data_IF_233660509214
#
_entry.id   IF_233660509214
#
_cell.length_a   1.000
_cell.length_b   1.000
_cell.length_c   1.000
_cell.angle_alpha   90.00
_cell.angle_beta   90.00
_cell.angle_gamma   90.00
#
_symmetry.space_group_name_H-M   'P 1'
#
loop_
_entity.id
_entity.type
_entity.pdbx_description
1 polymer ?
#
# COMPACT_ATOMS: atom_id res chain seq x y z
N UNK A 1 -27.50 64.87 0.81
CA UNK A 1 -26.94 64.42 -0.78
C UNK A 1 -26.23 63.17 0.07
N UNK A 2 -27.02 62.25 -0.52
CA UNK A 2 -26.78 60.43 -0.34
C UNK A 2 -26.01 59.71 -1.33
N UNK A 3 -24.53 59.33 -1.19
CA UNK A 3 -24.17 57.92 -1.46
C UNK A 3 -23.42 57.41 -0.85
N UNK A 4 -23.45 57.01 -0.15
CA UNK A 4 -22.38 55.59 0.33
C UNK A 4 -22.39 54.54 -0.91
N UNK A 5 -21.33 54.10 -1.45
CA UNK A 5 -21.05 52.83 -2.39
C UNK A 5 -20.50 51.78 -1.88
N UNK A 6 -20.80 50.67 -2.04
CA UNK A 6 -20.13 49.46 -0.75
C UNK A 6 -19.39 48.83 -2.21
N UNK A 7 -17.84 49.09 -1.31
CA UNK A 7 -16.66 47.59 -1.66
C UNK A 7 -17.52 46.61 -1.82
N UNK A 8 -17.35 46.02 -2.90
CA UNK A 8 -17.41 44.39 -2.64
C UNK A 8 -16.41 43.65 -3.30
N UNK A 9 -16.64 42.51 -2.16
CA UNK A 9 -15.68 41.41 -2.09
C UNK A 9 -15.72 41.00 -3.75
N UNK A 10 -13.89 39.96 -3.96
CA UNK A 10 -14.33 39.22 -5.12
C UNK A 10 -14.33 38.21 -4.52
N UNK A 11 -15.34 37.38 -3.80
CA UNK A 11 -15.68 36.35 -3.78
C UNK A 11 -16.04 35.44 -5.16
N UNK A 12 -15.39 34.02 -5.30
CA UNK A 12 -16.10 32.97 -5.45
C UNK A 12 -16.52 32.64 -6.92
N UNK A 13 -16.09 32.31 -8.52
CA UNK A 13 -16.61 31.31 -8.98
C UNK A 13 -15.54 30.88 -10.05
N UNK A 14 -15.04 29.77 -9.21
CA UNK A 14 -14.47 28.72 -10.29
C UNK A 14 -15.36 27.89 -10.52
N UNK A 15 -15.74 27.29 -11.60
CA UNK A 15 -17.01 27.05 -12.31
C UNK A 15 -16.70 25.35 -11.85
N UNK A 16 -18.16 24.80 -11.51
CA UNK A 16 -18.42 22.96 -10.97
C UNK A 16 -17.98 22.50 -12.79
N UNK A 17 -16.97 22.16 -13.12
CA UNK A 17 -16.80 21.41 -14.62
C UNK A 17 -16.86 20.17 -13.77
N UNK A 18 -18.22 19.98 -14.42
CA UNK A 18 -18.56 18.69 -14.61
C UNK A 18 -17.81 17.31 -14.76
N UNK A 19 -17.21 16.28 -14.24
CA UNK A 19 -16.54 14.98 -14.05
C UNK A 19 -17.79 14.63 -15.01
N UNK A 20 -16.74 14.59 -16.19
CA UNK A 20 -17.34 13.49 -17.28
C UNK A 20 -17.18 12.08 -16.94
N UNK A 21 -18.43 11.19 -16.15
CA UNK A 21 -18.31 10.21 -16.14
C UNK A 21 -17.64 8.97 -16.69
N UNK A 22 -16.27 9.27 -16.86
CA UNK A 22 -15.56 8.02 -16.84
C UNK A 22 -16.24 6.32 -16.41
N UNK A 23 -16.63 5.74 -17.02
CA UNK A 23 -17.31 4.14 -16.74
C UNK A 23 -16.06 3.87 -15.66
N UNK A 24 -16.11 3.59 -14.25
CA UNK A 24 -14.74 2.99 -13.74
C UNK A 24 -14.33 1.70 -14.22
N UNK A 25 -13.82 1.48 -14.73
CA UNK A 25 -13.46 -0.02 -15.42
C UNK A 25 -11.94 0.25 -14.56
N UNK A 26 -12.63 -0.83 -13.63
CA UNK A 26 -11.43 -1.14 -12.50
C UNK A 26 -10.17 -1.47 -12.67
N UNK A 27 -9.30 -1.37 -11.55
CA UNK A 27 -7.79 -1.51 -11.82
C UNK A 27 -7.49 -3.08 -12.30
N UNK A 28 -6.66 -2.71 -13.23
CA UNK A 28 -6.10 -4.43 -13.43
C UNK A 28 -4.19 -4.82 -12.85
N UNK A 29 -4.20 -4.80 -12.18
CA UNK A 29 -3.17 -5.33 -11.50
C UNK A 29 -2.12 -6.17 -11.57
N UNK A 30 -1.08 -6.58 -12.61
CA UNK A 30 0.03 -7.93 -13.10
C UNK A 30 0.77 -7.72 -12.03
N UNK A 31 1.04 -8.98 -11.63
CA UNK A 31 2.25 -9.56 -10.60
C UNK A 31 1.93 -11.01 -10.80
N UNK A 32 3.13 -11.66 -10.28
CA UNK A 32 2.83 -12.92 -9.59
C UNK A 32 1.87 -12.69 -8.62
N UNK A 33 1.07 -14.93 -8.17
CA UNK A 33 0.31 -14.85 -7.39
C UNK A 33 1.13 -15.16 -6.04
N UNK A 34 0.73 -14.05 -5.37
CA UNK A 34 1.66 -13.53 -4.17
C UNK A 34 1.79 -12.11 -3.81
N UNK A 35 2.05 -11.72 -2.48
CA UNK A 35 2.16 -10.98 -2.05
C UNK A 35 3.16 -9.71 -2.90
N UNK A 36 4.66 -10.31 -2.79
CA UNK A 36 5.62 -9.59 -2.97
C UNK A 36 6.02 -7.69 -3.12
N UNK A 37 6.47 -7.25 -4.22
CA UNK A 37 6.54 -5.75 -4.36
C UNK A 37 5.07 -4.79 -4.18
N UNK A 38 4.10 -5.70 -4.93
CA UNK A 38 2.85 -5.48 -5.58
C UNK A 38 1.70 -4.77 -4.20
N UNK A 39 2.00 -5.84 -3.08
CA UNK A 39 0.91 -5.56 -2.05
C UNK A 39 0.33 -4.50 -1.46
N UNK A 40 1.55 -3.40 -1.00
CA UNK A 40 1.22 -2.14 -0.82
C UNK A 40 0.13 -1.66 -2.03
N UNK A 41 0.24 -1.90 -3.66
CA UNK A 41 -0.93 -1.56 -4.51
C UNK A 41 -2.64 -1.95 -4.41
N UNK A 42 -2.31 -3.12 -4.02
CA UNK A 42 -3.13 -3.80 -3.74
C UNK A 42 -4.13 -3.32 -2.60
N UNK A 43 -3.58 -3.38 -1.73
CA UNK A 43 -3.96 -2.49 -0.24
C UNK A 43 -4.83 -1.60 -0.42
N UNK A 44 -4.00 -0.31 -1.16
CA UNK A 44 -4.55 0.99 -1.49
C UNK A 44 -5.49 1.17 -2.12
N UNK A 45 -5.80 0.12 -3.38
CA UNK A 45 -7.14 -0.19 -3.53
C UNK A 45 -8.42 -0.55 -2.87
N UNK A 46 -7.96 -1.48 -2.49
CA UNK A 46 -9.09 -2.32 -1.27
C UNK A 46 -9.09 -1.21 -0.27
N UNK A 47 -8.53 -0.71 0.53
CA UNK A 47 -8.80 0.61 1.28
C UNK A 47 -9.50 1.77 0.89
N UNK A 48 -9.16 2.04 -0.70
CA UNK A 48 -10.47 2.79 -0.88
C UNK A 48 -11.69 2.48 -1.85
N UNK A 49 -11.95 1.01 -1.59
CA UNK A 49 -12.73 0.46 -2.30
C UNK A 49 -12.87 -0.10 -3.64
N UNK A 50 -11.68 0.30 -3.95
CA UNK A 50 -11.89 0.46 -6.07
C UNK A 50 -11.80 -1.00 -5.75
N UNK A 51 -12.58 -1.08 -7.34
CA UNK A 51 -12.40 -2.52 -7.62
C UNK A 51 -11.79 -2.74 -8.34
N UNK A 52 -10.97 -4.61 -8.47
CA UNK A 52 -9.60 -4.48 -9.37
C UNK A 52 -9.21 -5.90 -9.38
N UNK A 53 -8.89 -5.99 -10.48
CA UNK A 53 -8.79 -7.90 -11.22
C UNK A 53 -7.42 -7.94 -10.94
N UNK A 54 -6.79 -8.78 -10.24
CA UNK A 54 -5.29 -9.37 -10.59
C UNK A 54 -5.08 -10.03 -11.99
N UNK A 55 -4.30 -10.23 -12.83
CA UNK A 55 -3.40 -10.35 -13.47
C UNK A 55 -2.73 -11.04 -13.59
N UNK A 56 -2.04 -12.63 -13.24
CA UNK A 56 -1.43 -13.05 -13.02
C UNK A 56 -0.22 -13.83 -13.79
N UNK A 57 1.66 -13.52 -13.66
CA UNK A 57 2.40 -14.07 -14.41
C UNK A 57 1.90 -15.69 -14.37
N UNK A 58 2.10 -16.02 -15.06
CA UNK A 58 1.67 -18.21 -15.50
C UNK A 58 3.36 -18.06 -15.77
N UNK A 59 4.11 -17.51 -16.41
CA UNK A 59 5.58 -17.88 -17.04
C UNK A 59 6.25 -16.61 -17.77
N UNK A 60 7.41 -17.42 -18.28
CA UNK A 60 8.46 -16.24 -19.27
C UNK A 60 7.41 -15.53 -20.03
N UNK A 61 6.62 -16.40 -21.06
CA UNK A 61 5.96 -15.53 -22.13
C UNK A 61 4.94 -14.61 -21.41
N UNK A 62 3.93 -14.29 -20.73
CA UNK A 62 3.37 -13.09 -20.21
C UNK A 62 4.18 -12.20 -19.63
N UNK A 63 5.50 -11.87 -19.14
CA UNK A 63 6.62 -11.02 -19.30
C UNK A 63 7.33 -10.74 -20.50
N UNK A 64 7.31 -11.23 -21.56
CA UNK A 64 7.72 -11.12 -22.57
C UNK A 64 6.46 -9.82 -23.20
N UNK A 65 5.16 -10.97 -23.54
CA UNK A 65 4.12 -10.49 -24.16
C UNK A 65 3.96 -9.20 -23.52
N UNK A 66 3.98 -8.80 -21.99
CA UNK A 66 4.02 -7.47 -21.49
C UNK A 66 5.18 -6.31 -21.87
N UNK A 67 6.23 -7.06 -22.26
CA UNK A 67 7.47 -6.07 -22.83
C UNK A 67 7.11 -5.55 -24.34
N UNK A 68 6.75 -6.80 -24.97
CA UNK A 68 6.80 -6.54 -26.51
C UNK A 68 5.47 -5.88 -26.67
N UNK A 69 4.34 -5.73 -25.86
CA UNK A 69 3.21 -4.90 -26.10
C UNK A 69 3.54 -3.36 -25.36
N UNK A 70 4.79 -2.66 -25.37
CA UNK A 70 5.22 -1.76 -24.81
C UNK A 70 4.85 -1.32 -23.35
N UNK A 71 4.06 -2.33 -22.11
CA UNK A 71 3.23 -1.91 -21.04
C UNK A 71 4.22 -1.46 -20.04
N UNK A 72 5.65 -2.05 -20.28
CA UNK A 72 6.77 -2.14 -19.59
C UNK A 72 7.92 -0.90 -19.33
N UNK A 73 7.53 -0.08 -18.74
CA UNK A 73 8.78 1.18 -19.14
C UNK A 73 10.02 0.61 -19.01
N UNK A 74 10.44 -0.01 -18.01
CA UNK A 74 11.32 -0.71 -17.74
C UNK A 74 11.85 -2.14 -17.63
N UNK A 75 10.80 -2.84 -18.35
CA UNK A 75 10.50 -4.41 -18.79
C UNK A 75 10.73 -5.19 -17.05
N UNK A 76 9.98 -4.02 -15.57
CA UNK A 76 9.67 -4.70 -14.53
C UNK A 76 8.10 -4.55 -14.20
N UNK A 77 7.53 -5.58 -13.23
CA UNK A 77 6.62 -5.25 -13.11
C UNK A 77 6.69 -5.06 -11.30
N UNK A 78 5.71 -4.56 -10.26
CA UNK A 78 4.35 -4.09 -10.27
C UNK A 78 4.10 -3.12 -11.89
N UNK A 79 3.10 -3.62 -13.01
CA UNK A 79 2.57 -2.93 -13.34
C UNK A 79 0.67 -2.77 -13.20
N UNK A 80 0.39 -1.46 -12.98
CA UNK A 80 -1.14 -0.89 -12.59
C UNK A 80 -2.29 -0.61 -13.71
N UNK A 81 -2.75 -1.08 -14.58
CA UNK A 81 -3.70 -0.55 -15.68
C UNK A 81 -4.72 0.00 -14.63
N UNK A 82 -4.88 1.36 -14.65
CA UNK A 82 -5.74 2.38 -14.05
C UNK A 82 -6.08 3.65 -15.08
N UNK A 83 -7.09 4.44 -15.43
CA UNK A 83 -7.28 5.50 -16.47
C UNK A 83 -6.71 5.57 -17.83
N UNK A 84 -6.41 4.02 -18.56
CA UNK A 84 -5.59 4.65 -19.39
C UNK A 84 -4.29 4.41 -19.67
N UNK A 85 -3.91 4.50 -18.14
CA UNK A 85 -2.09 4.48 -18.02
C UNK A 85 -1.44 3.11 -17.65
N UNK A 86 -0.04 3.03 -18.02
CA UNK A 86 0.42 1.93 -17.39
C UNK A 86 1.26 2.36 -16.07
N UNK A 87 0.70 1.64 -14.72
CA UNK A 87 1.71 2.52 -14.02
C UNK A 87 2.62 1.56 -13.47
N UNK A 88 3.78 1.86 -13.59
CA UNK A 88 4.79 1.65 -12.94
C UNK A 88 6.06 1.94 -12.16
N UNK A 89 6.63 1.17 -11.67
CA UNK A 89 7.55 1.66 -10.44
C UNK A 89 6.38 1.81 -8.80
N UNK A 90 6.65 0.84 -8.21
CA UNK A 90 5.66 0.77 -6.92
C UNK A 90 5.65 2.10 -5.64
N UNK A 91 6.32 3.24 -5.88
CA UNK A 91 6.58 4.08 -4.97
C UNK A 91 5.69 5.70 -5.98
N UNK A 92 5.92 5.50 -7.04
CA UNK A 92 4.72 6.41 -7.78
C UNK A 92 3.18 5.81 -8.44
N UNK A 93 3.40 4.83 -8.76
CA UNK A 93 2.24 4.00 -8.72
C UNK A 93 1.41 4.11 -7.39
N UNK A 94 1.79 3.93 -6.42
CA UNK A 94 1.58 4.39 -4.91
C UNK A 94 0.45 5.62 -4.83
N UNK A 95 1.79 6.52 -5.37
CA UNK A 95 1.28 7.60 -4.55
C UNK A 95 0.04 8.09 -6.06
N UNK A 96 -0.06 7.74 -6.81
CA UNK A 96 -1.12 8.21 -8.07
C UNK A 96 -2.32 7.91 -7.70
N UNK A 97 -2.54 6.48 -7.15
CA UNK A 97 -3.46 5.86 -6.41
C UNK A 97 -3.68 6.70 -4.90
N UNK A 98 -2.88 6.69 -4.41
CA UNK A 98 -3.69 7.81 -3.19
C UNK A 98 -4.13 9.15 -3.51
N UNK A 99 -3.49 10.06 -4.59
CA UNK A 99 -4.31 11.19 -4.80
C UNK A 99 -5.74 10.76 -5.60
N UNK A 100 -5.69 9.41 -6.33
CA UNK A 100 -6.84 9.31 -7.28
C UNK A 100 -7.86 9.08 -5.95
N UNK A 101 -7.89 8.12 -4.94
CA UNK A 101 -8.60 7.82 -3.81
C UNK A 101 -8.75 8.82 -2.55
N UNK A 102 -7.90 9.84 -3.02
CA UNK A 102 -8.15 10.92 -1.73
C UNK A 102 -6.71 10.39 -0.23
N UNK A 103 -6.26 9.46 -0.28
CA UNK A 103 -5.46 8.96 0.62
C UNK A 103 -3.88 9.71 0.96
N UNK A 104 -4.01 10.83 0.23
CA UNK A 104 -2.58 12.02 -0.30
C UNK A 104 -3.37 12.94 0.05
N UNK A 105 -2.14 13.43 1.47
CA UNK A 105 -2.52 15.12 1.90
C UNK A 105 -2.30 15.90 0.94
N UNK A 106 -3.08 16.96 0.90
CA UNK A 106 -3.13 18.15 0.44
C UNK A 106 -1.34 19.52 0.50
N UNK A 107 -1.57 19.10 2.08
CA UNK A 107 0.08 20.14 2.40
C UNK A 107 1.09 19.69 1.86
N UNK A 108 2.02 20.24 2.23
CA UNK A 108 3.77 19.91 1.72
C UNK A 108 4.25 19.00 2.89
N UNK A 109 3.72 19.17 4.08
CA UNK A 109 4.41 19.33 5.31
C UNK A 109 3.45 17.59 5.33
N UNK A 110 2.15 17.61 5.44
CA UNK A 110 1.56 16.01 5.46
C UNK A 110 2.29 14.98 4.16
N UNK A 111 2.46 15.68 3.01
CA UNK A 111 3.22 14.61 2.17
C UNK A 111 4.41 14.31 2.29
N UNK A 112 5.00 15.12 2.87
CA UNK A 112 6.66 14.94 3.15
C UNK A 112 6.43 13.53 4.27
N UNK A 113 4.98 13.65 5.56
CA UNK A 113 5.08 12.83 6.91
C UNK A 113 4.80 11.52 5.68
N UNK A 114 3.64 11.57 5.08
CA UNK A 114 3.63 10.44 4.52
C UNK A 114 4.19 9.61 3.66
N UNK A 115 5.04 10.38 2.82
CA UNK A 115 5.87 9.99 2.10
C UNK A 115 7.39 9.24 2.45
N UNK A 116 8.08 9.85 3.64
CA UNK A 116 9.11 8.95 4.64
C UNK A 116 8.27 8.06 5.24
N UNK A 117 7.22 7.86 5.77
CA UNK A 117 6.62 6.63 6.62
C UNK A 117 6.40 5.54 5.65
N UNK A 118 5.86 5.64 4.22
CA UNK A 118 5.68 4.61 2.75
C UNK A 118 7.69 4.26 2.56
N UNK A 119 8.25 5.64 2.34
CA UNK A 119 9.67 4.94 2.17
C UNK A 119 10.37 3.78 3.40
N UNK A 120 9.93 4.09 4.33
CA UNK A 120 10.38 3.43 5.74
C UNK A 120 9.92 2.57 6.21
N UNK A 121 8.65 2.25 5.42
CA UNK A 121 7.76 0.67 5.44
C UNK A 121 8.08 -0.03 4.24
N UNK A 122 8.56 0.18 3.18
CA UNK A 122 9.51 -0.46 2.41
C UNK A 122 10.46 -1.00 2.82
N UNK A 123 11.54 -0.18 3.52
CA UNK A 123 12.46 -0.57 4.25
C UNK A 123 12.22 -1.48 5.31
N UNK A 124 11.39 -1.62 5.97
CA UNK A 124 10.89 -2.26 7.28
C UNK A 124 10.44 -3.98 6.73
N UNK A 125 9.67 -3.52 5.67
CA UNK A 125 9.53 -5.13 5.08
C UNK A 125 10.20 -6.27 4.37
N UNK A 126 11.37 -5.36 4.70
CA UNK A 126 12.76 -5.95 3.64
C UNK A 126 12.96 -7.56 3.72
N UNK A 127 13.14 -8.22 5.23
CA UNK A 127 12.97 -9.39 5.57
C UNK A 127 11.73 -10.17 4.87
N UNK A 128 10.87 -9.58 5.55
CA UNK A 128 9.34 -10.26 5.03
C UNK A 128 9.31 -10.80 3.42
N UNK A 129 10.37 -9.76 2.42
CA UNK A 129 9.91 -9.98 0.99
C UNK A 129 10.66 -10.90 0.93
N UNK A 130 11.70 -11.25 1.53
CA UNK A 130 12.71 -12.24 1.35
C UNK A 130 11.82 -13.94 1.57
N UNK A 131 11.53 -14.08 2.72
CA UNK A 131 11.23 -14.79 3.64
C UNK A 131 10.62 -16.23 2.35
N UNK A 132 10.06 -15.87 1.69
CA UNK A 132 9.29 -17.33 0.54
C UNK A 132 10.73 -17.74 -0.29
N UNK A 133 11.49 -17.18 -0.64
CA UNK A 133 12.63 -17.75 -1.12
C UNK A 133 13.80 -18.51 -0.66
N UNK A 134 13.38 -18.81 1.17
CA UNK A 134 14.04 -19.84 1.76
C UNK A 134 13.18 -20.40 3.33
N UNK A 135 12.31 -19.54 3.44
CA UNK A 135 10.97 -20.20 4.37
C UNK A 135 11.60 -20.65 5.71
N UNK A 136 12.45 -19.72 6.26
CA UNK A 136 13.51 -19.74 7.89
C UNK A 136 12.97 -18.40 8.36
N UNK A 137 11.89 -19.03 9.83
CA UNK A 137 11.23 -17.87 10.31
C UNK A 137 12.08 -17.71 11.57
N UNK A 138 13.45 -18.75 11.98
CA UNK A 138 14.03 -18.09 12.84
C UNK A 138 14.66 -17.23 12.15
N UNK A 139 15.86 -17.53 10.95
CA UNK A 139 16.65 -16.11 10.40
C UNK A 139 15.58 -14.99 10.07
N UNK A 140 14.27 -15.14 9.76
CA UNK A 140 13.29 -13.72 9.49
C UNK A 140 13.03 -13.09 10.56
N UNK A 141 12.99 -13.66 11.86
CA UNK A 141 12.29 -13.09 13.17
C UNK A 141 14.10 -12.25 13.32
N UNK A 142 14.70 -13.51 12.94
CA UNK A 142 16.37 -12.66 13.67
C UNK A 142 17.19 -10.94 13.08
N UNK A 143 16.70 -11.11 11.92
CA UNK A 143 17.02 -9.91 10.72
C UNK A 143 15.81 -9.15 11.17
N UNK A 144 14.43 -9.32 11.66
CA UNK A 144 13.35 -8.43 11.92
C UNK A 144 13.86 -7.46 13.57
N UNK A 145 14.71 -8.50 14.06
CA UNK A 145 14.74 -8.20 15.64
C UNK A 145 16.36 -7.49 15.65
N UNK A 146 16.97 -7.25 14.48
CA UNK A 146 18.26 -7.03 14.67
C UNK A 146 17.68 -5.21 14.87
N UNK A 147 18.93 -4.52 15.38
CA UNK A 147 18.77 -3.08 15.93
C UNK A 147 18.56 -2.48 14.81
N UNK A 148 18.51 -2.34 13.80
CA UNK A 148 17.98 -1.64 12.43
C UNK A 148 16.76 -2.30 11.66
N UNK A 149 16.47 -3.42 12.09
CA UNK A 149 15.42 -4.28 11.72
C UNK A 149 14.13 -3.60 12.38
N UNK A 150 12.83 -4.27 11.64
CA UNK A 150 11.60 -4.22 11.55
C UNK A 150 10.71 -3.49 13.40
N UNK A 151 11.09 -4.77 14.26
CA UNK A 151 10.77 -4.56 15.70
C UNK A 151 11.16 -3.87 16.68
N UNK A 152 12.89 -3.15 16.26
CA UNK A 152 13.44 -2.19 17.45
C UNK A 152 13.38 -0.97 16.98
N UNK A 153 13.32 -0.73 15.70
CA UNK A 153 13.84 0.78 14.72
C UNK A 153 12.48 1.19 14.45
N UNK A 154 11.54 0.12 13.77
CA UNK A 154 10.44 1.14 13.06
C UNK A 154 9.18 1.20 13.72
N UNK A 155 8.54 -0.01 14.53
CA UNK A 155 7.91 0.17 15.29
C UNK A 155 7.30 0.48 16.66
N UNK A 156 8.41 0.67 17.31
CA UNK A 156 8.78 1.85 17.94
C UNK A 156 8.42 3.13 17.77
N UNK A 157 8.86 3.51 16.58
CA UNK A 157 8.79 5.10 15.82
C UNK A 157 7.56 5.13 15.69
N UNK A 158 7.24 4.14 14.87
CA UNK A 158 5.69 4.52 14.32
C UNK A 158 4.34 4.61 15.45
N UNK A 159 4.58 3.73 16.57
CA UNK A 159 3.83 4.03 17.75
C UNK A 159 4.00 5.33 18.36
N UNK A 160 4.90 6.13 18.25
CA UNK A 160 5.74 7.14 19.08
C UNK A 160 4.88 8.09 18.05
N UNK A 161 4.68 8.15 16.70
CA UNK A 161 4.18 9.19 15.70
C UNK A 161 2.40 8.85 16.24
N UNK A 162 1.80 7.73 16.23
CA UNK A 162 0.85 7.99 16.46
C UNK A 162 0.45 8.47 17.84
N UNK A 163 1.28 8.63 18.69
CA UNK A 163 0.76 9.04 20.51
C UNK A 163 1.17 10.36 19.91
N UNK A 164 1.54 11.16 18.50
CA UNK A 164 1.66 12.51 18.89
C UNK A 164 0.78 12.70 17.49
N UNK A 165 0.38 12.06 16.77
CA UNK A 165 -0.44 12.09 16.20
C UNK A 165 -2.10 12.89 16.38
N UNK A 166 -2.47 14.10 15.56
CA UNK A 166 -3.89 14.69 16.43
C UNK A 166 -5.23 14.11 15.75
N UNK A 167 -5.21 12.74 16.07
CA UNK A 167 -6.20 11.76 15.24
C UNK A 167 -5.73 10.37 15.30
N UNK A 168 -6.64 9.74 14.89
CA UNK A 168 -6.42 7.90 14.71
C UNK A 168 -5.56 7.13 13.55
N UNK A 169 -5.14 8.49 12.77
CA UNK A 169 -4.01 8.12 11.89
C UNK A 169 -2.64 8.93 11.86
N UNK A 170 -1.68 8.01 11.18
CA UNK A 170 -0.58 8.69 11.37
C UNK A 170 -0.57 9.51 10.99
N UNK A 171 -1.13 10.42 9.89
CA UNK A 171 -1.44 11.82 9.72
C UNK A 171 -2.20 12.81 10.15
N UNK A 172 -2.90 12.37 10.93
CA UNK A 172 -4.50 12.92 11.40
C UNK A 172 -5.46 12.87 10.96
N UNK A 173 -6.34 13.36 11.01
CA UNK A 173 -7.74 13.02 11.55
C UNK A 173 -8.08 11.47 10.08
N UNK A 174 -7.70 11.51 9.47
CA UNK A 174 -8.07 10.48 7.92
C UNK A 174 -6.62 9.99 7.10
N UNK A 175 -7.28 8.44 7.18
CA UNK A 175 -6.42 7.54 6.29
C UNK A 175 -5.54 7.71 5.52
N UNK A 176 -4.08 7.70 5.14
CA UNK A 176 -3.12 8.21 4.01
C UNK A 176 -2.65 7.12 3.66
N UNK A 177 -1.67 7.26 2.47
CA UNK A 177 -0.86 6.34 1.96
C UNK A 177 -0.09 5.58 3.12
N UNK A 178 0.22 7.07 4.18
CA UNK A 178 1.53 6.37 5.35
C UNK A 178 0.68 4.96 6.07
N UNK A 179 -0.59 5.13 6.93
CA UNK A 179 -1.29 4.18 6.93
C UNK A 179 -1.64 2.55 6.21
N UNK A 180 -1.77 2.81 4.76
CA UNK A 180 -1.86 1.77 4.04
C UNK A 180 -0.42 0.72 4.33
N UNK A 181 0.36 1.43 4.29
CA UNK A 181 1.88 0.96 4.46
C UNK A 181 2.43 0.40 5.78
N UNK A 182 2.22 1.26 6.70
CA UNK A 182 2.41 0.52 8.13
C UNK A 182 1.53 -0.79 8.23
N UNK A 183 0.09 -0.79 8.01
CA UNK A 183 -0.95 -1.59 7.84
C UNK A 183 -0.24 -3.12 7.16
N UNK A 184 0.73 -2.81 6.17
CA UNK A 184 0.63 -4.17 4.98
C UNK A 184 2.17 -4.59 5.66
N UNK A 185 2.79 -3.78 6.35
CA UNK A 185 4.12 -4.73 6.96
C UNK A 185 3.60 -5.54 8.15
N UNK A 186 2.73 -5.03 9.34
CA UNK A 186 2.46 -5.72 10.12
C UNK A 186 1.31 -6.98 9.71
N UNK A 187 0.57 -6.74 8.54
CA UNK A 187 -0.01 -7.85 8.44
C UNK A 187 0.71 -8.89 7.42
N UNK A 188 1.63 -8.71 6.94
CA UNK A 188 2.73 -9.40 6.10
C UNK A 188 3.32 -10.57 7.29
N UNK A 189 4.17 -9.33 8.75
CA UNK A 189 4.37 -9.98 9.98
C UNK A 189 2.94 -11.17 10.25
N UNK A 190 2.00 -10.52 10.63
CA UNK A 190 1.12 -11.58 10.68
C UNK A 190 1.23 -13.05 9.79
N UNK A 191 0.76 -12.42 8.67
CA UNK A 191 0.56 -13.93 7.92
C UNK A 191 2.28 -14.76 7.58
N UNK A 192 3.16 -14.44 7.86
CA UNK A 192 4.67 -15.32 7.76
C UNK A 192 4.37 -16.16 9.49
N UNK A 193 4.62 -15.27 10.57
CA UNK A 193 4.36 -15.93 11.87
C UNK A 193 3.61 -16.07 12.48
N UNK A 194 1.66 -15.66 11.91
CA UNK A 194 0.43 -16.28 12.35
C UNK A 194 0.18 -15.20 13.73
N UNK A 195 -1.06 -15.50 13.65
CA UNK A 195 -1.79 -14.55 14.70
C UNK A 195 -1.35 -14.28 16.24
N UNK A 196 -0.74 -15.45 16.79
CA UNK A 196 -0.63 -16.18 18.12
C UNK A 196 1.09 -15.13 18.29
N UNK A 197 2.03 -15.17 17.41
CA UNK A 197 3.15 -14.54 17.44
C UNK A 197 2.72 -13.21 17.17
N UNK A 198 1.72 -12.73 16.40
CA UNK A 198 1.56 -11.05 16.12
C UNK A 198 1.47 -10.32 17.37
N UNK A 199 0.36 -11.28 17.86
CA UNK A 199 -0.58 -10.61 19.16
C UNK A 199 0.75 -10.35 20.50
N UNK A 200 1.72 -11.40 20.45
CA UNK A 200 2.52 -11.45 21.55
C UNK A 200 3.60 -10.14 21.71
N UNK A 201 4.31 -10.12 20.01
CA UNK A 201 5.13 -9.36 19.71
C UNK A 201 4.73 -7.73 20.01
N UNK A 202 3.63 -7.78 19.16
CA UNK A 202 2.26 -6.44 19.49
C UNK A 202 2.16 -5.81 20.49
N UNK A 203 1.60 -6.45 21.59
CA UNK A 203 1.20 -6.40 22.77
C UNK A 203 1.79 -5.16 23.59
N UNK A 204 3.29 -4.87 23.31
CA UNK A 204 3.72 -3.50 23.84
C UNK A 204 3.49 -2.34 22.79
N UNK A 205 2.99 -2.40 21.67
CA UNK A 205 2.44 -1.37 20.65
C UNK A 205 0.52 -1.44 20.80
N UNK A 206 0.49 -0.57 21.69
CA UNK A 206 -1.29 -0.66 21.55
C UNK A 206 -1.77 0.24 20.89
N UNK A 207 -1.46 1.44 20.33
CA UNK A 207 -1.77 2.04 18.95
C UNK A 207 -1.75 1.62 17.70
N UNK A 208 -0.34 0.65 17.48
CA UNK A 208 -0.29 0.20 16.62
C UNK A 208 -0.75 -1.29 16.30
N UNK A 209 -1.70 -1.83 17.33
CA UNK A 209 -2.63 -2.85 17.24
C UNK A 209 -3.79 -2.17 16.61
N UNK A 210 -4.48 -0.84 17.28
CA UNK A 210 -5.86 -0.36 17.45
C UNK A 210 -5.84 0.22 16.08
N UNK A 211 -4.77 0.45 15.33
CA UNK A 211 -4.38 1.03 14.01
C UNK A 211 -4.54 0.11 12.66
N UNK A 212 -3.86 -1.18 13.34
CA UNK A 212 -3.81 -2.41 12.58
C UNK A 212 -5.39 -2.64 12.00
N UNK A 213 -6.07 -2.53 12.96
CA UNK A 213 -7.61 -2.76 13.18
C UNK A 213 -8.84 -1.97 12.45
N UNK A 214 -7.78 -0.81 12.27
CA UNK A 214 -8.78 0.34 11.97
C UNK A 214 -8.58 0.42 10.59
N UNK A 215 -7.46 0.38 10.02
CA UNK A 215 -7.20 0.38 8.66
C UNK A 215 -7.49 -0.62 7.72
N UNK A 216 -7.85 -2.15 8.50
CA UNK A 216 -8.69 -3.36 8.21
C UNK A 216 -10.05 -3.26 8.40
N UNK A 217 -10.30 -2.21 8.67
CA UNK A 217 -12.12 -1.82 9.06
C UNK A 217 -12.17 -0.70 7.68
N UNK A 218 -11.25 -0.51 7.05
CA UNK A 218 -11.39 0.31 5.92
C UNK A 218 -12.03 -0.04 4.28
N UNK A 219 -13.11 0.26 3.63
CA UNK A 219 -13.05 -0.09 1.97
C UNK A 219 -13.41 -1.91 2.18
N UNK A 220 -13.11 -2.13 1.52
CA UNK A 220 -13.01 -3.78 1.20
C UNK A 220 -11.49 -4.79 1.13
N UNK A 221 -10.57 -3.73 2.69
CA UNK A 221 -9.33 -4.53 3.16
C UNK A 221 -9.80 -5.75 3.80
N UNK A 222 -10.67 -5.82 4.80
CA UNK A 222 -11.23 -7.32 5.50
C UNK A 222 -11.64 -8.42 4.44
N UNK A 223 -11.91 -8.14 3.51
CA UNK A 223 -12.35 -9.04 2.45
C UNK A 223 -11.24 -9.64 1.46
N UNK A 224 -10.44 -8.00 1.10
CA UNK A 224 -8.57 -8.84 0.48
C UNK A 224 -8.31 -9.76 0.96
N UNK A 225 -7.97 -8.90 2.46
CA UNK A 225 -7.04 -9.86 3.39
C UNK A 225 -7.72 -11.20 3.61
N UNK A 226 -8.64 -11.11 4.08
CA UNK A 226 -9.45 -12.63 4.17
C UNK A 226 -9.97 -13.86 3.32
N UNK A 227 -10.39 -12.94 2.52
CA UNK A 227 -10.78 -13.90 0.85
C UNK A 227 -9.85 -13.63 -0.27
N UNK A 228 -9.74 -12.40 -0.63
CA UNK A 228 -9.18 -12.15 -2.31
C UNK A 228 -7.42 -12.99 -1.83
N UNK A 229 -6.83 -12.77 -1.10
CA UNK A 229 -5.95 -13.12 -0.83
C UNK A 229 -4.91 -14.81 -0.60
N UNK A 230 -6.16 -15.41 0.42
CA UNK A 230 -6.11 -16.65 0.74
C UNK A 230 -6.45 -17.60 -0.32
N UNK A 231 -7.91 -16.88 -1.78
CA UNK A 231 -8.29 -17.97 -2.72
C UNK A 231 -7.10 -17.55 -3.35
N UNK A 232 -6.11 -16.88 -4.24
CA UNK A 232 -5.44 -16.00 -4.87
C UNK A 232 -4.26 -16.18 -5.02
N UNK A 233 -3.55 -16.26 -4.02
CA UNK A 233 -1.63 -16.45 -3.56
C UNK A 233 -1.60 -17.90 -3.64
N UNK A 234 -0.55 -18.10 -3.56
CA UNK A 234 0.16 -19.51 -4.15
C UNK A 234 0.63 -20.21 -2.48
N UNK A 235 0.78 -21.24 -1.82
CA UNK A 235 1.93 -21.38 -0.82
C UNK A 235 3.38 -20.41 -1.47
N UNK A 236 3.94 -20.57 0.04
CA UNK A 236 5.19 -19.56 -0.70
C UNK A 236 6.16 -20.02 -0.93
N UNK A 237 6.66 -21.81 -1.01
CA UNK A 237 7.44 -22.48 -1.95
C UNK A 237 6.85 -22.17 -3.18
N UNK A 238 5.90 -22.26 -3.49
CA UNK A 238 5.13 -22.09 -5.12
C UNK A 238 5.60 -20.89 -5.74
N UNK A 239 5.24 -19.88 -4.77
CA UNK A 239 5.19 -18.56 -4.89
C UNK A 239 6.62 -18.12 -5.67
N UNK A 240 7.63 -18.37 -4.39
CA UNK A 240 9.02 -18.32 -4.89
C UNK A 240 9.27 -19.55 -6.42
N UNK A 241 9.19 -20.53 -6.66
CA UNK A 241 9.36 -21.03 -7.77
C UNK A 241 8.95 -20.36 -8.87
N UNK A 242 7.63 -19.95 -8.90
CA UNK A 242 7.06 -19.21 -10.23
C UNK A 242 7.73 -18.29 -10.53
N UNK A 243 7.82 -17.09 -9.14
CA UNK A 243 8.65 -16.28 -9.34
C UNK A 243 10.31 -16.25 -10.33
N UNK A 244 10.85 -17.56 -9.58
CA UNK A 244 12.14 -17.80 -10.28
C UNK A 244 12.31 -18.12 -11.65
N UNK A 245 11.02 -18.61 -11.97
CA UNK A 245 10.35 -19.50 -13.22
C UNK A 245 10.41 -18.37 -14.36
N UNK A 246 10.11 -17.26 -13.84
CA UNK A 246 9.54 -15.92 -14.20
C UNK A 246 10.86 -15.17 -14.76
N UNK A 247 11.95 -15.33 -14.22
CA UNK A 247 13.30 -13.88 -13.95
C UNK A 247 14.04 -15.01 -14.08
N UNK A 248 14.29 -15.71 -13.78
CA UNK A 248 15.69 -16.92 -14.41
C UNK A 248 15.78 -17.50 -15.62
#
# INVERSE_FOLDING_TARGET
TDRRGPSRNPGSELGSGGAVGMKDCGARVTYWRGRGRCEPLRCILAVAGAPFENVYLGGKEDMQALRAAGKLTYDQVPLVEVDGLNLVQGTPTAIYLAQKYGMWPADCKSQYIAGHIFAAAQDARGPLLIFPFHQDKERCMQELSGAKGFLNRFAPRWEGILKAAEGPYLVGPSATLADVAVFEVFDFFRHVFGEETFNDTFKQFPLLLAHHERVLGLGRMREWRDTGRNKEFLPWGDYAKSVRATLD
#
